data_IF_858188140518
#
_entry.id   IF_858188140518
#
_cell.length_a   1.000
_cell.length_b   1.000
_cell.length_c   1.000
_cell.angle_alpha   90.00
_cell.angle_beta   90.00
_cell.angle_gamma   90.00
#
_symmetry.space_group_name_H-M   'P 1'
#
loop_
_entity.id
_entity.type
_entity.pdbx_description
1 polymer ?
#
# COMPACT_ATOMS: atom_id res chain seq x y z
N UNK A 1 -35.59 -38.91 5.53
CA UNK A 1 -35.18 -38.52 6.56
C UNK A 1 -33.61 -37.94 6.45
N UNK A 2 -34.10 -36.51 7.02
CA UNK A 2 -32.43 -35.69 6.94
C UNK A 2 -31.85 -35.95 8.34
N UNK A 3 -30.07 -36.00 8.12
CA UNK A 3 -29.55 -35.37 9.09
C UNK A 3 -28.51 -34.94 8.71
N UNK A 4 -28.01 -33.75 9.17
CA UNK A 4 -27.67 -32.51 8.63
C UNK A 4 -25.94 -32.93 9.45
N UNK A 5 -25.01 -32.76 8.47
CA UNK A 5 -23.75 -32.32 8.81
C UNK A 5 -23.21 -30.45 9.13
N UNK A 6 -23.30 -30.03 10.51
CA UNK A 6 -23.11 -29.24 10.97
C UNK A 6 -21.79 -29.43 10.71
N UNK A 7 -20.80 -27.90 9.55
CA UNK A 7 -19.82 -27.60 9.49
C UNK A 7 -19.89 -26.21 10.79
N UNK A 8 -18.74 -26.73 11.63
CA UNK A 8 -18.83 -25.52 12.77
C UNK A 8 -17.12 -24.76 11.82
N UNK A 9 -17.83 -23.60 11.73
CA UNK A 9 -17.00 -22.63 11.78
C UNK A 9 -16.32 -21.69 12.70
N UNK A 10 -15.11 -22.18 13.26
CA UNK A 10 -14.38 -21.33 14.05
C UNK A 10 -13.64 -20.52 13.76
N UNK A 11 -13.34 -19.33 13.13
CA UNK A 11 -12.49 -18.35 12.83
C UNK A 11 -11.70 -17.99 13.77
N UNK A 12 -10.44 -18.16 13.71
CA UNK A 12 -9.29 -17.42 14.94
C UNK A 12 -8.71 -16.79 14.11
N UNK A 13 -9.22 -15.27 14.37
CA UNK A 13 -8.17 -14.13 14.35
C UNK A 13 -7.61 -13.74 15.34
N UNK A 14 -6.31 -13.69 15.78
CA UNK A 14 -5.84 -13.57 16.39
C UNK A 14 -5.23 -12.25 16.15
N UNK A 15 -5.40 -11.19 17.22
CA UNK A 15 -4.97 -9.81 17.21
C UNK A 15 -3.36 -10.02 17.57
N UNK A 16 -2.60 -9.41 16.33
CA UNK A 16 -0.97 -8.84 16.90
C UNK A 16 -0.89 -7.34 17.00
N UNK A 17 -1.03 -7.06 18.81
CA UNK A 17 -0.62 -5.64 19.43
C UNK A 17 -1.98 -5.64 20.79
N UNK A 18 -2.15 -5.72 21.54
CA UNK A 18 -2.84 -5.79 22.88
C UNK A 18 -1.40 -5.58 23.77
N UNK A 19 -0.75 -5.18 24.90
CA UNK A 19 -0.58 -4.92 25.88
C UNK A 19 -1.56 -4.42 26.90
N UNK A 20 -2.18 -5.77 27.45
CA UNK A 20 -2.87 -5.79 28.78
C UNK A 20 -2.78 -7.27 29.45
N UNK A 21 -2.13 -6.86 30.68
CA UNK A 21 -1.94 -8.42 31.33
C UNK A 21 -3.05 -9.32 31.90
N UNK A 22 -3.86 -9.92 30.91
CA UNK A 22 -4.24 -11.19 30.84
C UNK A 22 -3.92 -12.69 30.99
N UNK A 23 -4.02 -13.63 31.65
CA UNK A 23 -3.48 -14.97 31.59
C UNK A 23 -3.43 -15.47 29.90
N UNK A 24 -2.27 -15.97 28.97
CA UNK A 24 -2.49 -15.97 27.99
C UNK A 24 -3.14 -17.71 28.32
N UNK A 25 -4.01 -18.21 27.60
CA UNK A 25 -4.69 -19.26 27.45
C UNK A 25 -3.26 -20.08 27.05
N UNK A 26 -3.03 -21.10 28.11
CA UNK A 26 -1.83 -21.86 27.76
C UNK A 26 -2.52 -23.09 26.57
N UNK A 27 -2.27 -22.82 25.07
CA UNK A 27 -2.73 -23.74 24.17
C UNK A 27 -2.51 -25.06 24.45
N UNK A 28 -2.86 -26.40 24.18
CA UNK A 28 -2.64 -27.35 24.77
C UNK A 28 -1.78 -27.85 24.17
N UNK A 29 -0.39 -28.18 24.98
CA UNK A 29 0.91 -28.31 24.75
C UNK A 29 0.85 -29.70 24.44
N UNK A 30 0.42 -30.22 23.46
CA UNK A 30 0.47 -31.80 23.00
C UNK A 30 1.67 -31.76 21.90
N UNK A 31 3.01 -31.02 22.35
CA UNK A 31 4.29 -31.18 21.41
C UNK A 31 4.20 -32.77 21.20
N UNK A 32 3.90 -32.62 19.82
CA UNK A 32 4.32 -34.04 18.81
C UNK A 32 5.35 -34.66 19.60
N UNK A 33 5.82 -35.76 19.83
CA UNK A 33 6.96 -36.67 19.84
C UNK A 33 7.73 -36.43 18.04
N UNK A 34 9.11 -36.98 18.31
CA UNK A 34 9.70 -36.52 16.71
C UNK A 34 8.97 -37.62 16.01
N UNK A 35 8.65 -39.22 16.22
CA UNK A 35 8.01 -40.29 16.18
C UNK A 35 6.28 -39.42 14.89
N UNK A 36 5.50 -38.94 15.56
CA UNK A 36 4.69 -38.74 15.85
C UNK A 36 4.86 -37.28 14.60
N UNK A 37 5.90 -36.73 14.76
CA UNK A 37 6.04 -35.29 13.90
C UNK A 37 6.40 -35.80 12.93
N UNK A 38 7.31 -36.94 12.60
CA UNK A 38 7.64 -37.68 11.44
C UNK A 38 6.45 -38.39 10.34
N UNK A 39 5.98 -38.66 11.01
CA UNK A 39 4.69 -39.48 10.51
C UNK A 39 3.61 -38.18 10.16
N UNK A 40 3.45 -37.35 10.98
CA UNK A 40 2.63 -35.90 10.02
C UNK A 40 3.42 -35.45 9.52
N UNK A 41 4.21 -35.10 9.10
CA UNK A 41 5.49 -34.73 8.00
C UNK A 41 5.12 -36.06 6.76
N UNK A 42 4.94 -36.97 7.02
CA UNK A 42 4.46 -37.88 5.49
C UNK A 42 3.25 -37.65 5.35
N UNK A 43 2.50 -37.29 5.89
CA UNK A 43 1.30 -36.90 5.05
C UNK A 43 0.70 -35.79 4.44
N UNK A 44 1.60 -35.02 4.67
CA UNK A 44 1.34 -33.37 4.07
C UNK A 44 1.81 -33.79 2.79
N UNK A 45 1.53 -33.31 1.97
CA UNK A 45 1.65 -33.22 -0.04
C UNK A 45 2.42 -32.08 -0.41
N UNK A 46 2.84 -32.83 -1.28
CA UNK A 46 3.61 -31.91 -1.86
C UNK A 46 3.71 -30.32 -2.66
N UNK A 47 4.25 -29.30 -1.53
CA UNK A 47 3.75 -27.63 -1.62
C UNK A 47 3.86 -27.02 -3.17
N UNK A 48 2.92 -26.78 -3.70
CA UNK A 48 2.90 -26.17 -5.27
C UNK A 48 2.82 -24.94 -5.08
N UNK A 49 2.48 -24.26 -4.47
CA UNK A 49 1.90 -22.34 -4.63
C UNK A 49 3.40 -21.87 -3.48
N UNK A 50 3.50 -22.11 -2.81
CA UNK A 50 4.48 -21.38 -1.45
C UNK A 50 6.00 -22.16 -1.84
N UNK A 51 7.03 -21.39 -2.19
CA UNK A 51 8.47 -22.71 -1.58
C UNK A 51 8.86 -21.76 -0.01
N UNK A 52 8.48 -21.38 0.41
CA UNK A 52 8.55 -20.47 1.99
C UNK A 52 7.92 -22.49 2.24
N UNK A 53 6.48 -21.93 2.38
CA UNK A 53 6.13 -23.57 3.06
C UNK A 53 6.52 -24.58 2.59
N UNK A 54 7.01 -25.02 1.61
CA UNK A 54 7.60 -26.48 1.36
C UNK A 54 9.02 -26.61 1.85
N UNK A 55 9.55 -25.03 1.73
CA UNK A 55 10.89 -25.54 2.22
C UNK A 55 10.81 -25.98 3.75
N UNK A 56 9.87 -25.20 4.11
CA UNK A 56 9.28 -25.54 6.23
C UNK A 56 9.47 -27.21 6.62
N UNK A 57 8.75 -27.89 5.11
CA UNK A 57 8.26 -28.75 5.81
C UNK A 57 9.76 -30.33 4.79
N UNK A 58 10.16 -29.52 3.74
CA UNK A 58 10.98 -30.33 2.76
C UNK A 58 10.67 -30.97 2.10
N UNK A 59 9.02 -30.31 1.53
CA UNK A 59 8.00 -30.78 0.60
C UNK A 59 7.75 -30.08 -0.68
N UNK A 60 8.43 -29.80 -1.94
CA UNK A 60 7.64 -28.80 -2.58
C UNK A 60 8.18 -28.92 -4.25
N UNK A 61 7.73 -28.53 -5.58
CA UNK A 61 7.72 -28.90 -6.49
C UNK A 61 9.18 -27.96 -7.07
N UNK A 62 9.56 -28.70 -7.86
CA UNK A 62 11.03 -28.53 -8.25
C UNK A 62 10.87 -27.31 -9.06
N UNK A 63 9.37 -26.95 -9.39
CA UNK A 63 9.21 -25.86 -10.74
C UNK A 63 9.42 -24.36 -10.26
N UNK A 64 9.67 -24.43 -8.40
CA UNK A 64 9.96 -22.80 -8.10
C UNK A 64 11.76 -22.83 -8.18
N UNK A 65 12.57 -23.24 -8.90
CA UNK A 65 13.67 -23.01 -8.96
C UNK A 65 13.73 -22.46 -10.19
N UNK A 66 12.80 -22.74 -11.06
CA UNK A 66 12.73 -21.88 -12.96
C UNK A 66 12.14 -20.44 -12.14
N UNK A 67 13.54 -19.50 -12.52
CA UNK A 67 12.88 -17.77 -12.40
C UNK A 67 12.18 -18.12 -13.57
N UNK A 68 11.33 -16.89 -12.88
CA UNK A 68 10.05 -16.28 -13.65
C UNK A 68 10.44 -15.47 -14.89
N UNK A 69 10.21 -15.64 -16.16
CA UNK A 69 11.10 -15.03 -17.40
C UNK A 69 9.68 -14.65 -17.83
N UNK A 70 9.38 -13.25 -18.33
CA UNK A 70 8.47 -12.52 -19.32
C UNK A 70 7.73 -13.64 -20.20
N UNK A 71 6.73 -14.00 -20.21
CA UNK A 71 6.24 -15.16 -21.32
C UNK A 71 6.20 -14.56 -22.91
N UNK A 72 6.21 -13.40 -23.08
CA UNK A 72 6.56 -13.16 -24.09
C UNK A 72 7.58 -11.47 -24.11
N UNK A 73 8.12 -11.82 -25.30
CA UNK A 73 9.49 -11.01 -26.01
C UNK A 73 8.77 -9.37 -26.13
N UNK A 74 8.06 -9.15 -26.40
CA UNK A 74 7.11 -8.10 -26.96
C UNK A 74 6.85 -7.07 -26.00
N UNK A 75 6.25 -7.45 -25.04
CA UNK A 75 5.62 -7.24 -23.67
C UNK A 75 7.19 -6.65 -22.77
N UNK A 76 8.26 -7.65 -22.54
CA UNK A 76 9.56 -7.22 -21.72
C UNK A 76 9.99 -5.89 -22.81
N UNK A 77 10.22 -5.94 -23.82
CA UNK A 77 10.71 -4.73 -24.67
C UNK A 77 9.79 -3.29 -24.52
N UNK A 78 8.31 -3.54 -24.44
CA UNK A 78 7.44 -2.62 -24.68
C UNK A 78 8.21 -1.88 -23.06
N UNK A 79 8.09 -2.64 -21.50
CA UNK A 79 8.39 -2.37 -20.40
C UNK A 79 9.84 -1.29 -20.54
N UNK A 80 10.64 -2.36 -20.85
CA UNK A 80 12.38 -1.48 -20.79
C UNK A 80 12.34 -0.38 -21.95
N UNK A 81 11.46 0.10 -22.86
CA UNK A 81 11.62 1.27 -23.71
C UNK A 81 10.54 2.33 -22.84
N UNK A 82 9.77 1.77 -22.23
CA UNK A 82 9.34 3.12 -21.06
C UNK A 82 9.95 3.24 -20.05
N UNK A 83 10.60 2.47 -19.55
CA UNK A 83 11.54 2.88 -18.19
C UNK A 83 12.75 3.44 -18.60
N UNK A 84 13.49 3.22 -19.62
CA UNK A 84 14.47 4.01 -19.94
C UNK A 84 14.35 5.18 -20.77
N UNK A 85 12.72 5.76 -21.60
CA UNK A 85 12.52 7.01 -21.76
C UNK A 85 12.38 7.81 -20.44
N UNK A 86 11.23 7.16 -19.03
CA UNK A 86 11.24 7.90 -17.79
C UNK A 86 12.95 8.38 -17.40
N UNK A 87 14.09 7.36 -17.14
CA UNK A 87 14.75 7.18 -16.69
C UNK A 87 16.00 8.26 -16.95
N UNK A 88 16.15 8.49 -18.76
CA UNK A 88 16.62 9.80 -19.44
C UNK A 88 16.41 10.82 -18.79
N UNK A 89 14.73 10.97 -19.07
CA UNK A 89 13.69 12.26 -18.52
C UNK A 89 13.90 12.76 -17.42
N UNK A 90 14.15 11.31 -16.23
CA UNK A 90 14.36 12.01 -14.87
C UNK A 90 16.19 13.09 -14.84
N UNK A 91 16.84 11.90 -15.33
CA UNK A 91 18.16 12.09 -15.26
C UNK A 91 18.22 13.75 -15.68
N UNK A 92 17.93 14.24 -17.16
CA UNK A 92 18.11 15.57 -17.58
C UNK A 92 17.36 16.29 -16.49
N UNK A 93 16.09 16.24 -16.11
CA UNK A 93 15.79 17.09 -15.14
C UNK A 93 16.44 16.84 -13.79
N UNK A 94 16.92 15.97 -12.60
CA UNK A 94 17.61 15.95 -11.72
C UNK A 94 19.16 16.89 -11.39
N UNK A 95 19.95 16.47 -12.99
CA UNK A 95 20.89 17.17 -13.36
C UNK A 95 20.75 18.94 -13.56
N UNK A 96 20.06 19.19 -13.91
CA UNK A 96 19.32 20.89 -13.90
C UNK A 96 19.18 21.01 -12.57
N UNK A 97 18.53 20.37 -12.28
CA UNK A 97 18.36 20.93 -10.61
C UNK A 97 19.38 21.23 -9.51
N UNK A 98 20.37 20.23 -10.06
CA UNK A 98 21.80 20.50 -9.16
C UNK A 98 23.01 21.71 -9.62
N UNK A 99 22.58 22.22 -10.84
CA UNK A 99 23.08 23.18 -11.28
C UNK A 99 22.19 24.56 -10.83
N UNK A 100 20.63 24.42 -11.18
CA UNK A 100 19.96 25.63 -10.28
C UNK A 100 19.99 26.00 -8.92
N UNK A 101 21.37 26.18 -8.35
CA UNK A 101 20.88 26.78 -6.80
C UNK A 101 20.12 27.07 -6.19
N UNK A 102 19.56 28.62 -7.19
CA UNK A 102 18.25 29.43 -6.58
C UNK A 102 16.95 28.25 -6.25
N UNK A 103 16.89 27.03 -7.08
CA UNK A 103 15.65 26.14 -7.02
C UNK A 103 15.82 25.11 -5.54
N UNK A 104 17.02 25.21 -4.53
CA UNK A 104 17.10 24.80 -3.53
C UNK A 104 16.31 25.32 -2.53
N UNK A 105 16.51 26.43 -2.37
CA UNK A 105 16.33 27.18 -1.43
C UNK A 105 14.74 28.01 -0.89
N UNK A 106 13.74 27.43 -2.56
CA UNK A 106 12.40 27.82 -3.23
C UNK A 106 11.81 26.40 -2.67
N UNK A 107 12.07 25.12 -2.57
CA UNK A 107 11.81 24.10 -2.47
C UNK A 107 10.69 23.83 -0.89
N UNK A 108 9.55 23.58 -0.94
CA UNK A 108 8.84 23.60 -0.24
C UNK A 108 9.06 21.81 0.52
N UNK A 109 9.57 21.76 1.76
CA UNK A 109 9.46 20.34 2.39
C UNK A 109 8.45 19.37 1.93
N UNK A 110 8.87 18.18 1.93
CA UNK A 110 7.72 17.19 1.74
C UNK A 110 7.02 17.29 0.64
N UNK A 111 7.41 17.77 -0.51
CA UNK A 111 6.77 17.92 -2.01
C UNK A 111 8.38 17.41 -3.33
N UNK A 112 7.51 16.85 -3.98
CA UNK A 112 8.84 16.53 -5.28
C UNK A 112 8.76 17.99 -5.81
N UNK A 113 10.49 18.57 -6.69
CA UNK A 113 10.30 19.37 -7.40
C UNK A 113 9.38 19.51 -8.43
N UNK A 114 8.48 20.50 -9.07
CA UNK A 114 7.79 20.91 -10.06
C UNK A 114 8.34 19.72 -11.33
N UNK A 115 9.59 20.28 -11.69
CA UNK A 115 10.02 19.44 -12.93
C UNK A 115 9.49 18.24 -12.80
N UNK A 116 10.19 17.48 -11.65
CA UNK A 116 10.46 15.99 -11.36
C UNK A 116 8.67 15.38 -11.48
N UNK A 117 7.89 16.48 -10.71
CA UNK A 117 6.34 16.00 -11.28
C UNK A 117 6.11 15.75 -12.13
N UNK A 118 6.14 17.04 -13.26
CA UNK A 118 5.88 17.16 -14.57
C UNK A 118 6.06 15.93 -15.48
N UNK A 119 7.48 15.23 -15.09
CA UNK A 119 7.84 14.06 -15.77
C UNK A 119 7.02 13.16 -15.38
N UNK A 120 7.11 12.63 -14.38
CA UNK A 120 5.75 11.91 -13.30
C UNK A 120 4.41 11.39 -14.51
N UNK A 121 4.08 12.68 -14.77
CA UNK A 121 2.63 12.95 -14.71
C UNK A 121 2.75 12.97 -16.31
N UNK A 122 3.97 12.93 -17.31
CA UNK A 122 4.09 13.04 -18.63
C UNK A 122 4.03 12.03 -18.31
N UNK A 123 5.15 10.63 -17.65
CA UNK A 123 4.76 9.25 -18.34
C UNK A 123 3.70 8.40 -17.81
N UNK A 124 2.86 9.18 -16.94
CA UNK A 124 1.62 8.06 -16.56
C UNK A 124 2.12 7.88 -15.09
N UNK A 125 3.17 7.91 -14.22
CA UNK A 125 3.66 7.02 -13.52
C UNK A 125 2.56 6.63 -12.25
N UNK A 126 1.89 7.72 -12.05
CA UNK A 126 0.64 7.50 -11.10
C UNK A 126 -0.43 6.57 -11.12
N UNK A 127 -0.28 6.52 -12.39
CA UNK A 127 -1.64 5.74 -13.59
C UNK A 127 -1.29 4.73 -13.62
N UNK A 128 -0.01 3.93 -13.37
CA UNK A 128 0.34 2.59 -13.89
C UNK A 128 0.15 1.50 -13.56
N UNK A 129 -0.77 1.17 -12.37
CA UNK A 129 -1.13 0.07 -12.02
C UNK A 129 -2.56 0.32 -12.14
N UNK A 130 -3.12 1.37 -12.68
CA UNK A 130 -4.84 2.01 -13.30
C UNK A 130 -4.81 0.92 -14.49
N UNK A 131 -6.39 -0.09 -14.39
CA UNK A 131 -6.54 -0.67 -15.95
C UNK A 131 -6.59 0.04 -17.14
N UNK A 132 -6.39 -0.21 -17.82
CA UNK A 132 -6.41 0.70 -19.20
C UNK A 132 -7.56 0.96 -20.06
N UNK A 133 -8.98 0.31 -19.49
CA UNK A 133 -10.48 0.73 -19.51
C UNK A 133 -10.68 1.79 -18.66
N UNK A 134 -9.75 2.72 -17.75
CA UNK A 134 -10.43 3.34 -16.84
C UNK A 134 -8.96 4.48 -17.19
N UNK A 135 -8.38 4.33 -18.53
CA UNK A 135 -7.41 5.19 -18.71
C UNK A 135 -5.79 5.03 -18.08
N UNK A 136 -5.39 4.19 -17.44
CA UNK A 136 -4.61 3.61 -17.08
C UNK A 136 -3.51 2.93 -17.73
N UNK A 137 -1.88 2.88 -17.70
CA UNK A 137 -1.39 1.80 -18.45
C UNK A 137 -1.67 0.54 -18.45
N UNK A 138 -2.41 0.14 -17.38
CA UNK A 138 -2.41 -1.76 -17.39
C UNK A 138 -1.08 -2.23 -17.05
N UNK A 139 0.00 -1.84 -16.25
CA UNK A 139 1.20 -2.37 -15.60
C UNK A 139 1.00 -3.74 -15.11
N UNK A 140 1.18 -5.05 -15.36
CA UNK A 140 0.98 -6.03 -14.54
C UNK A 140 2.17 -6.21 -13.40
N UNK A 141 2.45 -7.26 -12.63
CA UNK A 141 3.52 -6.75 -11.30
C UNK A 141 4.75 -7.11 -11.72
N UNK A 142 5.30 -7.60 -12.80
CA UNK A 142 6.66 -7.89 -13.46
C UNK A 142 6.88 -6.12 -13.95
N UNK A 143 5.58 -5.15 -14.49
CA UNK A 143 6.52 -4.60 -15.03
C UNK A 143 6.66 -3.07 -14.26
N UNK A 144 6.01 -2.87 -12.68
CA UNK A 144 5.56 -2.38 -11.37
C UNK A 144 6.95 -2.69 -10.55
N UNK A 145 7.55 -4.14 -11.33
CA UNK A 145 8.66 -4.42 -10.36
C UNK A 145 9.74 -3.57 -11.37
N UNK A 146 9.96 -3.56 -12.67
CA UNK A 146 10.69 -2.86 -13.08
C UNK A 146 10.74 -1.19 -13.29
N UNK A 147 9.54 -0.59 -13.09
CA UNK A 147 8.99 0.16 -13.14
C UNK A 147 9.54 1.05 -11.80
N UNK A 148 9.64 -0.19 -10.60
CA UNK A 148 10.11 0.86 -9.38
C UNK A 148 11.81 0.57 -8.94
N UNK A 149 12.33 -0.83 -9.46
CA UNK A 149 13.55 -0.12 -9.45
C UNK A 149 13.94 0.76 -10.24
N UNK A 150 13.94 1.26 -11.65
CA UNK A 150 14.29 2.41 -12.09
C UNK A 150 13.98 3.61 -11.23
N UNK A 151 12.92 3.70 -10.67
CA UNK A 151 12.14 5.01 -9.62
C UNK A 151 13.56 5.03 -7.83
N UNK A 152 13.69 3.57 -7.67
CA UNK A 152 14.19 3.49 -6.92
C UNK A 152 16.20 4.25 -7.03
N UNK A 153 16.37 3.52 -8.08
CA UNK A 153 17.43 3.90 -8.61
C UNK A 153 17.75 5.62 -8.75
N UNK A 154 16.81 5.84 -9.04
CA UNK A 154 17.09 7.77 -9.59
C UNK A 154 16.79 8.24 -7.85
N UNK A 155 15.89 7.94 -7.36
CA UNK A 155 15.48 8.62 -5.67
C UNK A 155 14.33 7.35 -5.18
N UNK A 156 14.96 7.52 -3.94
CA UNK A 156 13.59 6.61 -3.09
C UNK A 156 12.54 7.37 -2.64
N UNK A 157 12.68 9.06 -2.77
CA UNK A 157 10.93 9.36 -2.99
C UNK A 157 10.59 9.56 -3.79
N UNK A 158 10.90 8.98 -4.69
CA UNK A 158 9.61 8.58 -6.18
C UNK A 158 9.50 7.31 -6.16
N UNK A 159 9.79 6.37 -5.34
CA UNK A 159 9.76 5.38 -5.16
C UNK A 159 8.25 5.15 -3.83
N UNK A 160 8.62 6.20 -3.01
CA UNK A 160 7.85 6.11 -1.84
C UNK A 160 6.30 7.01 -2.36
N UNK A 161 6.35 7.71 -3.04
CA UNK A 161 5.39 8.08 -3.45
C UNK A 161 4.51 7.57 -4.46
N UNK A 162 5.22 6.80 -5.43
CA UNK A 162 4.51 5.77 -6.47
C UNK A 162 3.44 4.44 -5.39
N UNK A 163 4.93 3.66 -4.67
CA UNK A 163 4.10 2.89 -3.61
C UNK A 163 2.75 3.14 -3.03
N UNK A 164 2.67 4.41 -2.55
CA UNK A 164 1.73 4.53 -2.21
C UNK A 164 0.08 4.89 -3.16
N UNK A 165 0.65 5.60 -4.15
CA UNK A 165 -0.30 5.84 -5.27
C UNK A 165 -0.40 4.42 -5.91
N UNK A 166 0.18 3.20 -6.09
CA UNK A 166 0.38 1.95 -6.34
C UNK A 166 -0.56 1.13 -5.48
N UNK A 167 -0.51 1.31 -4.08
CA UNK A 167 -1.44 0.93 -3.32
C UNK A 167 -2.82 1.09 -3.25
N UNK A 168 -2.69 2.34 -3.17
CA UNK A 168 -4.47 2.69 -3.13
C UNK A 168 -5.20 2.41 -4.66
N UNK A 169 -4.80 2.38 -5.96
CA UNK A 169 -5.26 1.59 -6.90
C UNK A 169 -5.54 0.49 -6.95
N UNK A 170 -4.46 -0.25 -5.87
CA UNK A 170 -5.08 -1.74 -5.88
C UNK A 170 -6.20 -2.06 -5.04
N UNK A 171 -5.93 -1.54 -4.01
CA UNK A 171 -7.31 -1.68 -3.07
C UNK A 171 -8.73 -1.46 -4.13
N UNK A 172 -8.37 -0.42 -4.43
CA UNK A 172 -10.06 -0.10 -5.28
C UNK A 172 -10.36 -1.27 -6.53
N UNK A 173 -9.25 -1.45 -7.50
CA UNK A 173 -9.08 -2.36 -8.26
C UNK A 173 -9.37 -4.03 -7.46
N UNK A 174 -8.96 -4.26 -6.62
CA UNK A 174 -9.05 -5.68 -6.10
C UNK A 174 -10.99 -5.26 -5.20
N UNK A 175 -10.49 -4.60 -4.44
CA UNK A 175 -11.89 -4.11 -3.84
C UNK A 175 -13.24 -3.69 -3.94
N UNK A 176 -12.58 -2.48 -4.33
CA UNK A 176 -13.87 -1.68 -4.71
C UNK A 176 -14.84 -2.26 -5.73
N UNK A 177 -16.36 -1.60 -5.71
CA UNK A 177 -17.47 -2.06 -6.59
C UNK A 177 -17.43 -1.36 -7.71
N UNK A 178 -17.81 -1.92 -9.07
CA UNK A 178 -17.73 -1.35 -10.45
C UNK A 178 -18.46 0.37 -10.02
N UNK A 179 -19.53 0.77 -9.27
CA UNK A 179 -19.29 2.21 -9.13
C UNK A 179 -18.01 2.92 -8.81
N UNK A 180 -17.72 2.08 -7.59
CA UNK A 180 -16.28 2.46 -7.20
C UNK A 180 -15.19 2.56 -7.75
N UNK A 181 -14.74 1.74 -8.69
CA UNK A 181 -13.85 1.67 -9.97
C UNK A 181 -13.77 2.78 -11.24
N UNK A 182 -15.27 2.90 -11.63
CA UNK A 182 -16.08 3.84 -12.28
C UNK A 182 -15.56 5.50 -11.91
N UNK A 183 -15.74 5.86 -10.55
CA UNK A 183 -15.68 7.27 -10.45
C UNK A 183 -14.42 7.60 -9.85
N UNK A 184 -13.46 6.40 -9.20
CA UNK A 184 -12.45 6.68 -8.53
C UNK A 184 -11.18 6.72 -9.84
N UNK A 185 -11.27 5.52 -10.38
CA UNK A 185 -9.76 4.75 -10.72
C UNK A 185 -9.39 6.13 -12.15
N UNK A 186 -10.68 6.59 -13.05
CA UNK A 186 -10.26 7.58 -14.43
C UNK A 186 -9.71 8.91 -13.35
N UNK A 187 -10.45 9.14 -12.10
CA UNK A 187 -9.75 10.44 -11.24
C UNK A 187 -8.40 10.33 -11.06
N UNK A 188 -8.13 9.09 -10.25
CA UNK A 188 -6.64 9.15 -9.69
C UNK A 188 -6.06 9.03 -11.29
N UNK A 189 -6.50 8.14 -12.68
CA UNK A 189 -5.51 8.41 -13.80
C UNK A 189 -5.08 9.98 -14.16
N UNK A 190 -5.86 10.62 -14.53
CA UNK A 190 -6.10 12.30 -14.57
C UNK A 190 -5.35 12.47 -13.38
N UNK A 191 -5.03 12.50 -12.06
CA UNK A 191 -4.37 13.02 -11.18
C UNK A 191 -5.49 13.93 -10.50
N UNK A 192 -6.92 13.51 -11.01
CA UNK A 192 -8.19 15.01 -10.09
C UNK A 192 -8.09 13.97 -8.50
N UNK A 193 -7.51 12.62 -8.48
CA UNK A 193 -7.76 12.33 -7.69
C UNK A 193 -6.33 12.02 -7.02
N UNK A 194 -6.32 11.86 -5.62
CA UNK A 194 -4.87 12.61 -4.59
C UNK A 194 -5.12 11.24 -3.84
N UNK A 195 -4.64 9.99 -3.74
CA UNK A 195 -5.28 9.05 -2.59
C UNK A 195 -4.02 9.70 -1.49
N UNK A 196 -4.65 9.28 -0.42
CA UNK A 196 -4.07 8.80 0.77
C UNK A 196 -4.55 7.60 1.65
N UNK A 197 -3.39 6.92 1.90
CA UNK A 197 -4.05 5.21 2.80
C UNK A 197 -3.54 5.76 4.20
N UNK A 198 -4.78 5.50 4.81
CA UNK A 198 -4.42 5.86 6.75
C UNK A 198 -4.60 4.41 7.06
N UNK A 199 -3.57 4.15 7.49
CA UNK A 199 -3.83 2.58 8.66
C UNK A 199 -3.27 2.58 9.69
N UNK A 200 -2.09 3.19 10.10
CA UNK A 200 -1.68 3.17 11.69
C UNK A 200 -2.39 4.27 12.35
N UNK A 201 -2.41 3.68 13.47
CA UNK A 201 -3.42 4.37 14.55
C UNK A 201 -2.54 5.03 15.68
N UNK A 202 -3.19 6.05 15.85
CA UNK A 202 -2.28 6.93 16.88
C UNK A 202 -2.23 6.32 18.66
N UNK A 203 -3.47 5.76 18.72
CA UNK A 203 -3.34 4.92 19.93
C UNK A 203 -3.18 3.53 19.77
N UNK A 204 -2.21 2.41 20.52
CA UNK A 204 -2.35 1.64 20.67
C UNK A 204 -3.54 0.21 20.54
N UNK A 205 -4.36 0.01 19.48
CA UNK A 205 -5.63 -0.02 19.10
C UNK A 205 -6.01 0.59 17.72
N UNK A 206 -6.94 -0.16 16.69
CA UNK A 206 -7.92 0.25 16.31
C UNK A 206 -9.26 0.94 16.91
N UNK A 207 -9.42 1.97 17.31
CA UNK A 207 -10.22 2.85 17.76
C UNK A 207 -11.38 2.21 16.80
N UNK A 208 -12.99 1.99 17.78
CA UNK A 208 -14.19 1.66 17.14
C UNK A 208 -14.62 2.66 16.42
N UNK A 209 -15.46 2.38 15.38
CA UNK A 209 -15.83 3.42 14.35
C UNK A 209 -17.31 3.98 15.49
N UNK A 210 -17.39 5.00 16.09
CA UNK A 210 -18.47 5.22 17.05
C UNK A 210 -20.09 5.40 16.47
N UNK A 211 -20.98 4.49 16.68
CA UNK A 211 -22.89 4.61 16.20
C UNK A 211 -22.88 5.79 17.10
N UNK A 212 -23.61 6.77 16.65
CA UNK A 212 -24.59 7.96 16.94
C UNK A 212 -25.68 7.12 16.17
N UNK A 213 -26.98 7.28 17.49
CA UNK A 213 -28.20 7.05 16.50
C UNK A 213 -29.10 8.56 16.52
N UNK A 214 -29.14 8.81 15.68
CA UNK A 214 -30.09 10.16 15.88
C UNK A 214 -31.66 9.73 15.06
N UNK A 215 -32.41 10.76 15.44
CA UNK A 215 -34.19 10.65 15.17
C UNK A 215 -34.53 10.15 13.54
N UNK A 216 -33.21 10.26 12.74
CA UNK A 216 -33.90 9.77 11.64
C UNK A 216 -33.22 8.61 11.01
N UNK A 217 -32.62 7.77 12.21
CA UNK A 217 -32.31 6.19 11.42
C UNK A 217 -30.79 6.03 12.74
N UNK A 218 -29.97 4.72 12.32
CA UNK A 218 -28.66 4.57 12.31
C UNK A 218 -27.99 5.29 11.69
N UNK A 219 -27.39 6.91 11.83
CA UNK A 219 -25.84 7.15 11.34
C UNK A 219 -24.95 6.55 12.13
N UNK A 220 -23.38 6.15 10.91
CA UNK A 220 -22.25 6.04 11.79
C UNK A 220 -21.67 7.35 11.62
N UNK A 221 -20.28 7.44 12.66
CA UNK A 221 -19.38 8.47 12.51
C UNK A 221 -18.23 8.13 12.62
N UNK A 222 -17.07 8.39 11.60
CA UNK A 222 -15.38 7.90 11.99
C UNK A 222 -14.96 9.16 12.82
N UNK A 223 -14.70 8.45 13.91
CA UNK A 223 -13.83 9.12 15.21
C UNK A 223 -12.09 8.58 15.10
N UNK A 224 -11.27 8.90 14.42
CA UNK A 224 -10.16 8.14 14.29
C UNK A 224 -8.79 8.85 13.90
N UNK A 225 -7.60 8.59 14.36
CA UNK A 225 -6.64 9.80 14.17
C UNK A 225 -5.48 8.56 13.65
N UNK A 226 -5.12 8.70 12.28
CA UNK A 226 -3.80 8.22 11.76
C UNK A 226 -2.53 8.88 11.80
N UNK A 227 -1.64 7.92 12.00
CA UNK A 227 -0.22 8.73 11.97
C UNK A 227 0.34 8.09 10.79
N UNK A 228 1.19 8.69 10.26
CA UNK A 228 2.47 8.59 9.44
C UNK A 228 1.99 8.40 7.93
N UNK A 229 0.74 9.49 7.85
CA UNK A 229 0.17 9.35 6.13
C UNK A 229 0.80 10.31 5.40
N UNK A 230 1.30 9.10 4.42
CA UNK A 230 1.82 9.81 3.23
C UNK A 230 1.03 10.65 2.45
N UNK A 231 1.55 11.63 2.06
CA UNK A 231 0.93 12.49 1.04
C UNK A 231 -0.50 13.22 1.30
N UNK A 232 -0.73 13.16 2.84
CA UNK A 232 -2.27 13.80 3.44
C UNK A 232 -2.10 14.97 3.16
N UNK A 233 -1.24 16.28 3.49
CA UNK A 233 -1.38 17.36 3.05
C UNK A 233 -1.96 17.78 1.48
N UNK A 234 -1.99 17.24 0.48
CA UNK A 234 -1.76 17.30 -0.79
C UNK A 234 -3.29 16.31 -1.40
N UNK A 235 -3.64 15.01 -0.54
CA UNK A 235 -4.56 14.19 -0.71
C UNK A 235 -6.37 14.67 -0.40
N UNK A 236 -7.00 14.65 -1.46
CA UNK A 236 -8.11 14.84 -1.35
C UNK A 236 -9.01 13.31 -1.69
N UNK A 237 -8.37 12.56 -1.46
CA UNK A 237 -9.55 11.26 -0.97
C UNK A 237 -8.60 10.37 -0.01
N UNK A 238 -9.13 9.82 0.89
CA UNK A 238 -9.02 9.03 1.99
C UNK A 238 -9.08 7.71 2.10
N UNK A 239 -8.04 6.86 2.36
CA UNK A 239 -8.58 5.07 2.25
C UNK A 239 -8.22 5.37 3.38
N UNK A 240 -9.04 5.09 4.37
CA UNK A 240 -9.32 5.16 5.70
C UNK A 240 -9.44 3.67 6.52
N UNK A 241 -9.05 2.89 6.97
CA UNK A 241 -9.16 1.43 7.77
C UNK A 241 -9.82 1.75 8.93
N UNK A 242 -10.52 1.47 9.58
CA UNK A 242 -11.13 1.60 11.02
C UNK A 242 -11.52 0.32 11.40
N UNK A 243 -12.31 -0.07 12.39
CA UNK A 243 -12.94 -1.01 12.90
C UNK A 243 -14.79 -0.96 13.08
N UNK A 244 -15.38 -1.39 11.97
CA UNK A 244 -16.93 -1.74 12.47
C UNK A 244 -17.18 -2.20 13.53
N UNK A 245 -17.94 -1.64 14.46
CA UNK A 245 -18.72 -2.58 15.32
C UNK A 245 -20.40 -3.16 15.19
N UNK A 246 -20.29 -4.07 15.12
CA UNK A 246 -21.73 -4.90 14.71
C UNK A 246 -22.29 -5.50 16.01
N UNK A 247 -22.89 -5.22 16.93
CA UNK A 247 -22.98 -5.65 18.33
C UNK A 247 -22.23 -5.84 19.16
N UNK A 248 -21.89 -7.51 19.72
CA UNK A 248 -20.22 -7.09 20.27
C UNK A 248 -19.02 -8.05 19.10
N UNK A 249 -19.39 -8.20 17.37
CA UNK A 249 -18.22 -8.23 17.02
C UNK A 249 -17.93 -6.85 16.45
N UNK A 250 -16.23 -7.10 16.56
CA UNK A 250 -15.49 -5.64 15.92
C UNK A 250 -14.94 -6.77 14.58
N UNK A 251 -15.24 -6.24 13.42
CA UNK A 251 -14.69 -6.37 11.95
C UNK A 251 -14.23 -4.90 11.07
N UNK A 252 -12.85 -5.38 10.91
CA UNK A 252 -12.37 -4.57 10.11
C UNK A 252 -12.87 -3.86 9.19
N UNK A 253 -12.63 -2.07 8.95
CA UNK A 253 -13.65 -2.42 7.65
C UNK A 253 -12.64 -0.53 6.74
N UNK A 254 -12.98 -0.26 5.66
CA UNK A 254 -12.09 0.22 4.81
C UNK A 254 -12.73 1.27 4.02
N UNK A 255 -12.79 2.59 4.30
CA UNK A 255 -13.90 3.68 3.98
C UNK A 255 -13.12 4.20 2.39
N UNK A 256 -13.66 4.61 1.75
CA UNK A 256 -13.14 6.35 0.64
C UNK A 256 -14.16 7.20 1.03
N UNK A 257 -12.74 7.99 1.62
CA UNK A 257 -13.61 9.19 2.52
C UNK A 257 -12.96 10.59 1.20
N UNK A 258 -13.48 11.24 0.71
CA UNK A 258 -13.63 12.45 -0.08
C UNK A 258 -13.12 13.39 0.76
N UNK A 259 -12.21 14.79 0.75
CA UNK A 259 -12.14 15.34 1.35
C UNK A 259 -12.81 16.87 1.37
N UNK A 260 -14.09 16.62 0.29
CA UNK A 260 -14.59 17.64 0.20
C UNK A 260 -15.91 17.23 0.54
N UNK A 261 -16.45 16.22 1.14
CA UNK A 261 -17.48 15.10 1.69
C UNK A 261 -17.23 15.92 3.28
N UNK A 262 -16.52 16.23 3.58
CA UNK A 262 -16.68 17.01 5.01
C UNK A 262 -16.36 18.39 4.90
N UNK A 263 -17.83 19.20 4.74
CA UNK A 263 -17.78 20.36 4.65
C UNK A 263 -17.48 20.91 6.02
N UNK A 264 -16.83 21.53 6.16
CA UNK A 264 -16.53 22.40 7.52
C UNK A 264 -17.76 23.04 7.99
N UNK A 265 -17.94 22.49 8.71
CA UNK A 265 -19.53 22.81 9.99
C UNK A 265 -18.63 22.56 10.96
N UNK A 266 -17.49 23.48 11.32
CA UNK A 266 -16.43 23.68 11.98
C UNK A 266 -17.03 22.78 13.58
N UNK A 267 -18.25 22.63 13.90
CA UNK A 267 -18.66 22.37 15.19
C UNK A 267 -19.25 20.63 15.15
N UNK A 268 -19.17 20.20 14.37
CA UNK A 268 -19.75 18.95 14.43
C UNK A 268 -18.61 17.59 13.43
N UNK A 269 -18.45 17.79 12.65
CA UNK A 269 -17.30 16.75 11.63
C UNK A 269 -16.60 17.71 10.90
N UNK A 270 -15.00 17.31 11.35
CA UNK A 270 -13.51 17.56 10.71
C UNK A 270 -12.68 16.54 10.17
N UNK A 271 -11.94 16.95 9.08
CA UNK A 271 -10.51 16.15 8.80
C UNK A 271 -9.67 17.18 8.62
N UNK A 272 -8.61 17.06 9.53
CA UNK A 272 -7.39 17.91 10.34
C UNK A 272 -6.59 17.39 9.63
N UNK A 273 -5.67 18.36 9.77
CA UNK A 273 -4.42 17.47 8.98
C UNK A 273 -3.18 18.37 9.77
N UNK A 274 -2.81 17.24 10.88
CA UNK A 274 -1.93 17.82 11.44
C UNK A 274 -0.02 18.58 10.54
N UNK A 275 0.76 19.21 11.47
CA UNK A 275 2.13 19.13 10.71
C UNK A 275 2.65 18.28 10.12
N UNK A 276 3.42 18.62 9.41
CA UNK A 276 4.19 17.46 8.84
C UNK A 276 5.21 17.20 9.51
N UNK A 277 5.81 16.09 9.47
CA UNK A 277 6.62 15.29 10.57
C UNK A 277 8.03 15.48 9.76
N UNK A 278 8.80 15.26 10.64
CA UNK A 278 10.51 15.66 10.37
C UNK A 278 10.74 14.40 10.12
N UNK A 279 11.12 13.90 8.78
CA UNK A 279 11.64 12.27 8.70
C UNK A 279 13.72 12.69 8.19
N UNK A 280 14.02 11.47 8.83
CA UNK A 280 15.57 11.26 8.62
C UNK A 280 16.15 11.65 7.17
N UNK A 281 15.09 10.76 6.22
CA UNK A 281 15.15 10.87 4.67
C UNK A 281 13.50 10.84 4.55
N UNK A 282 13.74 10.52 2.86
CA UNK A 282 12.42 10.92 1.91
C UNK A 282 11.82 12.46 2.48
N UNK A 283 12.77 13.31 2.16
CA UNK A 283 12.53 15.23 2.76
C UNK A 283 11.66 15.23 1.69
N UNK A 284 11.24 14.62 0.08
CA UNK A 284 10.25 15.37 -0.46
C UNK A 284 9.09 14.15 -0.43
N UNK A 285 8.95 13.42 0.65
CA UNK A 285 7.47 13.23 0.58
C UNK A 285 7.04 13.21 1.84
N UNK A 286 5.59 14.41 2.06
CA UNK A 286 4.65 14.42 3.17
C UNK A 286 4.44 13.38 3.72
N UNK A 287 4.68 13.12 5.19
CA UNK A 287 3.49 12.58 6.35
C UNK A 287 3.34 13.19 7.44
N UNK A 288 2.14 13.36 7.33
CA UNK A 288 1.81 13.50 8.59
C UNK A 288 0.93 12.87 8.90
N UNK A 289 0.13 13.61 10.71
CA UNK A 289 -1.08 12.85 11.52
C UNK A 289 -2.30 13.32 10.72
N UNK A 290 -3.46 12.50 10.15
CA UNK A 290 -4.37 12.79 10.02
C UNK A 290 -6.00 12.43 10.83
N UNK A 291 -6.37 13.51 11.56
CA UNK A 291 -7.50 13.05 12.45
C UNK A 291 -8.79 13.58 11.64
N UNK A 292 -9.45 12.46 11.92
CA UNK A 292 -11.10 12.43 11.59
C UNK A 292 -12.07 12.85 12.45
N UNK A 293 -12.76 13.52 13.11
CA UNK A 293 -13.58 13.83 13.77
C UNK A 293 -14.89 13.48 13.16
N UNK A 294 -15.72 12.81 13.82
CA UNK A 294 -17.28 12.81 13.52
C UNK A 294 -17.58 12.64 12.01
N UNK A 295 -16.97 11.91 11.03
CA UNK A 295 -17.18 11.88 9.66
C UNK A 295 -18.25 10.92 9.80
N UNK A 296 -19.25 11.83 8.52
CA UNK A 296 -20.26 11.23 8.76
C UNK A 296 -19.93 9.86 7.49
N UNK A 297 -20.44 8.45 8.01
CA UNK A 297 -20.15 7.42 6.73
C UNK A 297 -21.84 7.31 6.27
N UNK A 298 -21.55 7.00 4.83
CA UNK A 298 -22.75 6.26 4.31
C UNK A 298 -22.09 4.63 3.73
N UNK A 299 -23.23 4.11 3.28
CA UNK A 299 -22.85 2.76 2.88
C UNK A 299 -21.95 2.73 1.62
N UNK A 300 -22.28 3.80 0.60
CA UNK A 300 -21.01 3.53 -1.01
C UNK A 300 -19.61 4.26 -0.29
N UNK A 301 -19.50 4.75 0.77
CA UNK A 301 -18.21 4.86 1.18
C UNK A 301 -17.39 3.71 1.73
N UNK A 302 -18.15 2.44 2.11
CA UNK A 302 -17.27 1.35 2.14
C UNK A 302 -16.84 0.63 0.77
N UNK A 303 -15.75 0.88 1.33
CA UNK A 303 -14.92 -0.26 -0.05
C UNK A 303 -15.00 -1.77 0.01
N UNK A 304 -15.81 -1.77 -1.26
CA UNK A 304 -16.43 -3.03 -1.39
C UNK A 304 -17.56 -3.50 -0.88
N UNK A 305 -17.39 -4.54 0.30
CA UNK A 305 -18.56 -5.03 1.08
C UNK A 305 -17.89 -4.97 2.78
N UNK A 306 -18.80 -5.54 3.38
CA UNK A 306 -18.09 -5.75 4.68
C UNK A 306 -17.37 -7.25 4.41
N UNK A 307 -17.52 -7.96 4.08
CA UNK A 307 -16.99 -9.14 4.10
C UNK A 307 -15.84 -9.43 3.11
N UNK A 308 -15.47 -7.83 2.67
CA UNK A 308 -13.77 -8.21 2.07
C UNK A 308 -13.03 -7.23 2.78
N UNK A 309 -13.11 -6.87 4.12
CA UNK A 309 -12.17 -5.52 4.64
C UNK A 309 -10.97 -5.93 5.40
N UNK A 310 -11.32 -7.46 5.63
CA UNK A 310 -10.42 -8.00 6.19
C UNK A 310 -9.32 -8.68 5.16
N UNK A 311 -9.50 -9.26 4.27
CA UNK A 311 -9.26 -9.69 2.96
C UNK A 311 -7.97 -8.11 2.53
N UNK A 312 -8.93 -6.90 2.97
CA UNK A 312 -8.40 -5.58 2.15
C UNK A 312 -6.76 -5.44 3.31
N UNK A 313 -7.21 -5.62 4.38
CA UNK A 313 -6.10 -5.54 5.19
C UNK A 313 -4.62 -6.30 5.28
N UNK A 314 -5.19 -7.92 4.83
CA UNK A 314 -4.05 -9.04 4.51
C UNK A 314 -3.64 -8.39 3.27
N UNK A 315 -4.72 -7.94 1.81
CA UNK A 315 -3.71 -7.15 0.73
C UNK A 315 -2.66 -6.11 1.10
N UNK A 316 -3.30 -5.41 1.92
CA UNK A 316 -2.58 -4.29 1.92
C UNK A 316 -0.76 -4.92 2.61
N UNK A 317 -1.11 -5.45 3.88
CA UNK A 317 0.49 -6.27 4.42
C UNK A 317 1.27 -6.91 2.99
N UNK A 318 0.54 -7.29 2.23
CA UNK A 318 1.37 -8.01 1.14
C UNK A 318 1.94 -6.92 -0.01
N UNK A 319 0.86 -5.86 -0.75
CA UNK A 319 0.70 -5.30 -1.55
C UNK A 319 2.08 -4.25 -1.43
N UNK A 320 2.39 -4.21 -2.92
CA UNK A 320 3.84 -3.47 -2.68
C UNK A 320 5.00 -3.79 -1.98
N UNK A 321 5.28 -5.07 -1.38
CA UNK A 321 6.65 -5.54 -0.52
C UNK A 321 7.53 -5.14 -2.39
N UNK A 322 7.00 -6.32 -3.26
CA UNK A 322 7.99 -6.90 -4.27
C UNK A 322 8.01 -5.38 -5.63
N UNK A 323 7.39 -4.74 -5.38
CA UNK A 323 8.08 -3.30 -6.04
C UNK A 323 8.67 -2.73 -4.85
N UNK A 324 8.80 -2.05 -3.80
CA UNK A 324 9.44 -1.91 -2.66
C UNK A 324 10.60 -2.65 -2.42
N UNK A 325 10.92 -3.90 -2.68
CA UNK A 325 12.43 -4.10 -2.81
C UNK A 325 13.06 -4.23 -4.18
N UNK A 326 12.26 -4.01 -4.81
CA UNK A 326 12.90 -3.78 -6.64
C UNK A 326 13.36 -2.17 -6.30
N UNK A 327 12.37 -1.68 -6.12
CA UNK A 327 13.62 0.35 -5.52
C UNK A 327 14.59 0.18 -5.07
N UNK A 328 14.47 -0.77 -3.80
CA UNK A 328 15.47 -1.18 -2.87
C UNK A 328 16.97 -1.66 -3.74
N UNK A 329 16.88 -2.93 -4.62
CA UNK A 329 17.51 -3.19 -5.57
C UNK A 329 18.39 -2.29 -6.93
N UNK A 330 17.22 -1.19 -7.46
CA UNK A 330 17.55 -0.70 -8.11
C UNK A 330 18.69 0.95 -7.22
N UNK A 331 18.04 1.45 -6.47
CA UNK A 331 19.02 2.43 -5.20
C UNK A 331 20.36 1.34 -5.06
N UNK A 332 20.62 -0.21 -4.45
CA UNK A 332 21.84 -0.58 -4.18
C UNK A 332 22.83 -0.24 -5.44
N UNK A 333 21.98 -1.16 -6.77
CA UNK A 333 22.64 -0.45 -8.12
C UNK A 333 23.59 0.79 -8.06
N UNK A 334 23.01 1.88 -8.27
CA UNK A 334 23.06 3.19 -8.39
C UNK A 334 24.41 3.36 -7.15
N UNK A 335 24.25 2.87 -5.92
CA UNK A 335 25.23 3.08 -5.05
C UNK A 335 26.56 2.27 -5.32
N UNK A 336 26.20 1.03 -5.95
CA UNK A 336 27.59 0.37 -6.56
C UNK A 336 28.54 1.29 -7.30
N UNK A 337 27.36 1.40 -8.71
CA UNK A 337 27.88 2.26 -9.54
C UNK A 337 28.97 3.49 -9.17
N UNK A 338 28.50 4.02 -8.12
CA UNK A 338 28.82 5.18 -7.50
C UNK A 338 30.56 5.36 -6.47
N UNK A 339 30.67 3.95 -6.16
CA UNK A 339 31.84 3.40 -5.54
C UNK A 339 32.84 3.10 -7.11
N UNK A 340 32.49 2.72 -7.75
CA UNK A 340 33.45 1.94 -8.62
C UNK A 340 34.16 3.33 -9.39
N UNK A 341 32.87 4.27 -10.29
CA UNK A 341 33.37 5.25 -10.75
C UNK A 341 34.01 6.13 -9.72
N UNK A 342 34.15 6.29 -8.63
CA UNK A 342 34.73 7.07 -7.60
C UNK A 342 36.28 6.41 -7.12
N UNK A 343 36.17 5.20 -7.65
CA UNK A 343 37.88 4.72 -7.61
C UNK A 343 38.19 4.62 -8.87
N UNK A 344 37.99 4.76 -9.95
CA UNK A 344 38.59 5.02 -11.40
C UNK A 344 39.34 6.19 -11.22
N UNK A 345 37.77 7.17 -10.69
CA UNK A 345 38.83 8.88 -10.88
C UNK A 345 40.28 8.47 -9.46
N UNK A 346 40.01 8.07 -8.46
CA UNK A 346 41.01 7.98 -7.96
C UNK A 346 42.56 7.32 -8.03
N UNK A 347 41.93 6.45 -8.91
CA UNK A 347 43.17 5.32 -9.28
C UNK A 347 43.78 6.24 -10.48
N UNK A 348 42.88 7.48 -11.51
CA UNK A 348 43.88 8.27 -12.33
C UNK A 348 44.20 9.26 -11.98
N UNK A 349 44.96 9.21 -10.77
CA UNK A 349 45.71 10.75 -10.24
C UNK A 349 46.43 10.52 -9.37
#
# INVERSE_FOLDING_TARGET
MTSSISASKGSRFACLFSTASDEVPTAPSTRLNADELAEFVKQIPIEKRSLTRGMSVNKFEKDFIIYPEYENSVEQQRIKKIVQNLEGDLTIAYDQLKTDTATTTAQKPGTLPAKVQAILAKHKVSAAAVPAEFGGLNFCQKDLVQLSECLGNRDLNLLSTFGTMSLAVSLIVQFGTTAQKEHYLPGIASGKWRPAVCIQDETSGPQPIEHVFSAKGQQQFLSVIKKNVENALDANLFIVFGNRRIGELIIPACYLIERDWVKEDEVISSIKIRDQLKTGGLQHCNFSTVVFENVPLRDYMLLGSTDNAGYSADELSIEGKIAYGAGVVGHLKKMIGKFFLKKENNNNI
#
